data_IF_559553084260
#
_entry.id   IF_559553084260
#
_cell.length_a   1.000
_cell.length_b   1.000
_cell.length_c   1.000
_cell.angle_alpha   90.00
_cell.angle_beta   90.00
_cell.angle_gamma   90.00
#
_symmetry.space_group_name_H-M   'P 1'
#
loop_
_entity.id
_entity.type
_entity.pdbx_description
1 polymer ?
#
# COMPACT_ATOMS: atom_id res chain seq x y z
N UNK A 1 -28.94 7.89 -28.83
CA UNK A 1 -28.50 7.93 -27.83
C UNK A 1 -27.10 7.93 -27.73
N UNK A 2 -26.12 9.27 -27.09
CA UNK A 2 -25.24 9.26 -27.17
C UNK A 2 -24.59 8.11 -25.64
N UNK A 3 -23.39 7.36 -26.22
CA UNK A 3 -23.23 6.51 -25.03
C UNK A 3 -22.86 7.23 -23.95
N UNK A 4 -23.41 6.88 -22.59
CA UNK A 4 -22.72 7.55 -21.41
C UNK A 4 -21.43 7.04 -21.02
N UNK A 5 -20.08 8.14 -21.41
CA UNK A 5 -18.86 7.39 -20.88
C UNK A 5 -19.05 7.94 -19.41
N UNK A 6 -18.80 6.35 -18.63
CA UNK A 6 -18.85 6.45 -17.43
C UNK A 6 -17.38 6.46 -16.79
N UNK A 7 -16.37 6.80 -18.08
CA UNK A 7 -14.79 6.71 -17.94
C UNK A 7 -14.03 7.55 -18.42
N UNK A 8 -13.40 8.49 -18.56
CA UNK A 8 -12.41 9.35 -19.39
C UNK A 8 -11.08 8.40 -19.07
N UNK A 9 -10.67 8.13 -20.31
CA UNK A 9 -8.92 7.98 -20.94
C UNK A 9 -8.19 8.94 -20.80
N UNK A 10 -7.51 8.57 -19.54
CA UNK A 10 -6.28 9.18 -19.44
C UNK A 10 -5.01 9.27 -20.47
N UNK A 11 -4.56 7.67 -20.87
CA UNK A 11 -3.47 7.97 -21.12
C UNK A 11 -3.23 5.62 -21.84
N UNK A 12 -1.96 5.58 -21.90
CA UNK A 12 -1.79 4.17 -22.34
C UNK A 12 -0.10 3.87 -21.52
N UNK A 13 0.30 2.58 -21.55
CA UNK A 13 1.58 2.74 -20.77
C UNK A 13 2.18 1.36 -21.32
N UNK A 14 1.62 1.15 -22.79
CA UNK A 14 1.57 0.10 -23.48
C UNK A 14 3.17 0.32 -24.00
N UNK A 15 4.36 -0.39 -23.92
CA UNK A 15 5.98 -0.21 -24.10
C UNK A 15 6.27 -1.42 -23.94
N UNK A 16 8.05 -1.78 -24.82
CA UNK A 16 8.36 -3.04 -24.73
C UNK A 16 9.05 -3.68 -23.48
N UNK A 17 9.01 -2.66 -22.31
CA UNK A 17 9.56 -2.93 -21.18
C UNK A 17 8.39 -4.08 -20.24
N UNK A 18 7.34 -3.33 -20.81
CA UNK A 18 6.25 -4.55 -20.32
C UNK A 18 6.36 -6.00 -20.24
N UNK A 19 7.16 -6.35 -21.39
CA UNK A 19 7.10 -7.84 -21.71
C UNK A 19 8.07 -8.30 -20.31
N UNK A 20 9.13 -7.38 -19.78
CA UNK A 20 9.81 -7.77 -18.57
C UNK A 20 9.04 -8.66 -17.43
N UNK A 21 7.69 -8.26 -17.64
CA UNK A 21 6.36 -8.31 -16.24
C UNK A 21 5.97 -9.61 -16.79
N UNK A 22 6.01 -9.94 -18.31
CA UNK A 22 4.47 -10.89 -18.46
C UNK A 22 3.99 -10.76 -19.86
N UNK A 23 3.63 -8.79 -19.81
CA UNK A 23 2.44 -8.61 -21.07
C UNK A 23 3.01 -9.15 -22.42
N UNK A 24 1.54 -9.08 -22.74
CA UNK A 24 1.05 -10.23 -23.86
C UNK A 24 0.89 -11.81 -24.19
N UNK A 25 1.22 -11.68 -22.34
CA UNK A 25 0.03 -13.11 -22.28
C UNK A 25 -1.05 -12.83 -22.25
N UNK A 26 -1.94 -14.02 -22.25
CA UNK A 26 -3.64 -13.24 -21.94
C UNK A 26 -3.55 -13.61 -20.45
N UNK A 27 -4.02 -12.37 -19.78
CA UNK A 27 -4.17 -12.37 -18.27
C UNK A 27 -3.16 -11.86 -17.75
N UNK A 28 -2.28 -11.73 -17.78
CA UNK A 28 -0.50 -11.42 -17.27
C UNK A 28 -0.68 -10.25 -15.90
N UNK A 29 -1.75 -9.59 -16.08
CA UNK A 29 -1.97 -8.28 -14.92
C UNK A 29 -2.97 -9.03 -13.98
N UNK A 30 -3.61 -9.89 -14.26
CA UNK A 30 -4.87 -10.00 -13.28
C UNK A 30 -4.07 -11.63 -12.43
N UNK A 31 -3.90 -12.74 -13.56
CA UNK A 31 -3.76 -14.09 -13.18
C UNK A 31 -2.39 -14.13 -12.59
N UNK A 32 -1.07 -13.44 -13.16
CA UNK A 32 -0.70 -13.60 -12.64
C UNK A 32 -0.09 -12.78 -11.06
N UNK A 33 -0.43 -13.94 -9.46
CA UNK A 33 -0.04 -13.69 -7.80
C UNK A 33 1.27 -12.83 -7.92
N UNK A 34 1.93 -12.96 -8.37
CA UNK A 34 3.38 -12.12 -8.35
C UNK A 34 3.32 -10.80 -8.76
N UNK A 35 2.06 -10.35 -9.08
CA UNK A 35 2.46 -9.14 -10.17
C UNK A 35 2.05 -7.92 -8.74
N UNK A 36 3.04 -7.22 -8.68
CA UNK A 36 2.57 -6.31 -7.71
C UNK A 36 2.12 -4.73 -8.22
N UNK A 37 1.23 -4.29 -8.14
CA UNK A 37 1.04 -2.52 -8.86
C UNK A 37 0.61 -1.95 -8.17
N UNK A 38 1.24 -0.55 -8.07
CA UNK A 38 0.68 0.54 -6.66
C UNK A 38 0.91 1.53 -8.10
N UNK A 39 -0.16 2.78 -7.80
CA UNK A 39 -0.75 3.93 -8.78
C UNK A 39 -0.30 4.84 -7.67
N UNK A 40 0.48 5.98 -8.48
CA UNK A 40 0.88 7.51 -8.34
C UNK A 40 -0.24 7.95 -9.07
N UNK A 41 -0.77 9.15 -8.63
CA UNK A 41 -1.56 10.39 -10.05
C UNK A 41 -1.15 10.20 -11.02
N UNK A 42 0.33 9.96 -11.21
CA UNK A 42 0.62 9.97 -12.93
C UNK A 42 2.08 9.13 -13.35
N UNK A 43 2.17 8.28 -12.16
CA UNK A 43 3.10 6.75 -12.53
C UNK A 43 2.37 5.68 -11.83
N UNK A 44 3.05 5.02 -12.51
CA UNK A 44 2.45 3.24 -12.07
C UNK A 44 3.49 2.72 -11.84
N UNK A 45 3.87 2.10 -10.10
CA UNK A 45 4.84 0.96 -10.25
C UNK A 45 4.64 -0.49 -10.61
N UNK A 46 4.89 -0.95 -11.25
CA UNK A 46 4.74 -2.65 -11.36
C UNK A 46 5.76 -3.47 -10.86
N UNK A 47 5.80 -4.48 -10.29
CA UNK A 47 6.93 -5.11 -10.00
C UNK A 47 6.64 -6.80 -9.88
N UNK A 48 7.43 -7.44 -10.53
CA UNK A 48 7.53 -9.16 -9.99
C UNK A 48 8.22 -9.33 -8.82
N UNK A 49 8.95 -10.46 -8.97
CA UNK A 49 10.22 -10.91 -8.12
C UNK A 49 11.43 -10.68 -7.87
N UNK A 50 11.63 -9.79 -9.17
CA UNK A 50 13.11 -9.40 -8.95
C UNK A 50 12.95 -8.24 -9.42
N UNK A 51 12.41 -7.52 -10.34
CA UNK A 51 12.20 -6.34 -11.38
C UNK A 51 10.93 -5.65 -10.74
N UNK A 52 11.11 -4.09 -11.01
CA UNK A 52 10.33 -3.21 -10.92
C UNK A 52 10.46 -2.14 -11.64
N UNK A 53 9.41 -2.06 -12.37
CA UNK A 53 9.04 -1.00 -13.39
C UNK A 53 8.41 0.29 -12.97
N UNK A 54 8.91 1.54 -12.74
CA UNK A 54 7.97 2.87 -12.87
C UNK A 54 7.85 3.22 -14.37
N UNK A 55 6.73 3.43 -14.66
CA UNK A 55 6.26 3.75 -15.73
C UNK A 55 5.24 5.26 -15.65
N UNK A 56 5.63 6.07 -16.40
CA UNK A 56 4.65 7.17 -16.85
C UNK A 56 3.60 6.95 -18.09
N UNK A 57 2.56 7.27 -18.06
CA UNK A 57 1.31 7.04 -19.23
C UNK A 57 1.47 8.49 -19.55
N UNK A 58 1.32 8.10 -21.16
CA UNK A 58 1.51 9.40 -22.53
C UNK A 58 0.23 9.95 -22.30
N UNK A 59 0.16 11.48 -22.11
CA UNK A 59 -1.31 11.93 -22.29
C UNK A 59 -1.47 12.41 -23.99
N UNK A 60 -2.24 11.36 -24.90
CA UNK A 60 -2.94 11.69 -26.16
C UNK A 60 -3.06 12.99 -26.57
N UNK A 61 -2.40 13.98 -26.20
CA UNK A 61 -3.34 15.45 -26.27
C UNK A 61 -3.25 16.21 -28.00
N UNK A 62 -2.66 15.39 -28.97
CA UNK A 62 -2.82 15.83 -30.32
C UNK A 62 -2.61 14.91 -31.68
N UNK A 63 -2.95 13.37 -30.88
CA UNK A 63 -2.48 12.32 -32.59
C UNK A 63 -1.28 12.31 -32.58
N UNK A 64 -0.02 13.42 -31.94
CA UNK A 64 1.37 12.98 -32.56
C UNK A 64 2.02 12.60 -31.23
N UNK A 65 2.62 11.30 -31.79
CA UNK A 65 3.59 10.56 -30.51
C UNK A 65 4.16 11.74 -29.69
N UNK A 66 4.33 12.10 -28.46
CA UNK A 66 5.50 13.03 -27.65
C UNK A 66 7.17 12.17 -28.18
N UNK A 67 7.11 12.69 -28.96
CA UNK A 67 8.89 12.65 -28.34
C UNK A 67 10.24 11.70 -27.67
N UNK A 68 9.36 12.26 -26.33
CA UNK A 68 10.17 11.44 -25.05
C UNK A 68 9.41 10.30 -24.72
N UNK A 69 8.63 9.60 -25.88
CA UNK A 69 7.68 8.35 -25.46
C UNK A 69 9.32 7.33 -24.34
N UNK A 70 8.85 7.06 -23.01
CA UNK A 70 9.03 5.84 -22.45
C UNK A 70 10.92 6.30 -21.54
N UNK A 71 10.73 6.74 -20.57
CA UNK A 71 11.73 6.53 -19.63
C UNK A 71 10.79 6.16 -18.16
N UNK A 72 10.80 4.45 -18.99
CA UNK A 72 10.47 3.40 -17.76
C UNK A 72 11.44 3.56 -17.03
N UNK A 73 11.66 3.50 -16.03
CA UNK A 73 12.21 3.19 -14.74
C UNK A 73 12.66 1.82 -14.33
N UNK A 74 14.18 1.18 -15.02
CA UNK A 74 14.29 -0.21 -14.65
C UNK A 74 14.77 -0.31 -13.51
N UNK A 75 14.07 -0.96 -12.04
CA UNK A 75 14.83 -1.32 -10.67
C UNK A 75 14.94 -2.70 -10.50
N UNK A 76 15.95 -2.80 -10.52
CA UNK A 76 16.51 -4.48 -10.05
C UNK A 76 17.43 -4.15 -8.57
N UNK A 77 16.35 -4.70 -7.35
CA UNK A 77 17.10 -4.52 -6.09
C UNK A 77 18.16 -5.38 -6.17
N UNK A 78 19.08 -5.09 -5.15
CA UNK A 78 19.60 -6.06 -4.40
C UNK A 78 19.26 -7.01 -3.87
N UNK A 79 18.92 -8.64 -4.14
CA UNK A 79 18.25 -9.45 -3.25
C UNK A 79 19.40 -10.46 -3.10
N UNK A 80 19.12 -11.08 -1.27
CA UNK A 80 19.55 -12.28 -1.46
C UNK A 80 19.13 -13.34 -1.87
N UNK A 81 20.27 -14.12 -3.08
CA UNK A 81 20.10 -15.27 -3.87
C UNK A 81 20.33 -16.35 -2.72
N UNK A 82 21.03 -16.50 -1.61
CA UNK A 82 20.79 -17.49 -0.58
C UNK A 82 19.74 -17.77 -0.07
N UNK A 83 19.10 -16.68 0.29
CA UNK A 83 17.51 -16.52 1.41
C UNK A 83 16.77 -16.62 0.37
N UNK A 84 16.77 -17.32 -1.33
CA UNK A 84 16.07 -16.65 -2.32
C UNK A 84 15.12 -15.49 -2.26
N UNK A 85 15.67 -14.19 -1.82
CA UNK A 85 15.10 -13.01 -1.64
C UNK A 85 14.40 -13.23 -2.60
N UNK A 86 12.86 -11.82 -2.47
CA UNK A 86 12.09 -11.59 -3.62
C UNK A 86 11.04 -10.56 -2.93
N UNK A 87 11.32 -9.30 -4.12
CA UNK A 87 10.49 -8.39 -3.94
C UNK A 87 8.84 -9.03 -3.35
N UNK A 88 8.02 -8.15 -2.80
CA UNK A 88 6.67 -9.05 -2.21
C UNK A 88 5.68 -7.90 -1.87
N UNK A 89 6.39 -6.56 -1.96
CA UNK A 89 5.19 -5.29 -1.81
C UNK A 89 5.84 -4.23 -1.83
N UNK A 90 4.76 -3.36 -2.81
CA UNK A 90 5.53 -2.31 -3.56
C UNK A 90 4.15 -1.11 -2.70
N UNK A 91 4.66 -0.13 -2.80
CA UNK A 91 3.82 1.12 -2.39
C UNK A 91 4.48 2.49 -2.45
N UNK A 92 3.45 3.59 -3.17
CA UNK A 92 4.10 5.18 -3.34
C UNK A 92 3.94 5.70 -1.81
N UNK A 93 5.27 6.15 -1.75
CA UNK A 93 5.33 7.51 -0.88
C UNK A 93 5.43 8.74 -1.41
N UNK A 94 4.16 9.79 -0.96
CA UNK A 94 4.06 10.70 -1.94
C UNK A 94 3.73 11.80 -1.03
N UNK A 95 4.73 12.90 -0.92
CA UNK A 95 3.98 14.06 -0.28
C UNK A 95 4.30 15.39 -0.43
N UNK A 96 3.63 16.06 -0.12
CA UNK A 96 3.03 17.78 -0.41
C UNK A 96 4.36 18.30 -1.10
N UNK A 97 5.62 18.09 -0.71
CA UNK A 97 6.34 19.16 -1.20
C UNK A 97 7.18 18.53 -2.68
N UNK A 98 6.25 17.90 -3.46
CA UNK A 98 6.75 16.85 -4.52
C UNK A 98 7.97 16.09 -4.01
N UNK A 99 8.36 15.70 -3.05
CA UNK A 99 9.07 14.31 -2.63
C UNK A 99 8.06 13.16 -2.99
N UNK A 100 8.87 11.89 -3.67
CA UNK A 100 8.30 11.21 -4.44
C UNK A 100 9.14 10.23 -3.82
N UNK A 101 8.87 8.80 -3.70
CA UNK A 101 10.19 7.73 -3.19
C UNK A 101 9.14 6.77 -3.62
N UNK A 102 9.29 5.22 -4.05
CA UNK A 102 8.98 3.89 -4.13
C UNK A 102 8.92 3.05 -2.91
N UNK A 103 7.83 2.57 -1.82
CA UNK A 103 9.06 2.15 -0.74
C UNK A 103 8.44 0.20 -1.14
N UNK A 104 9.70 -0.73 -1.19
CA UNK A 104 9.23 -1.92 -1.48
C UNK A 104 9.70 -2.51 -0.01
N UNK A 105 8.57 -3.72 -0.12
CA UNK A 105 8.79 -5.04 0.78
C UNK A 105 9.53 -6.39 0.74
N UNK A 106 10.12 -6.80 0.75
CA UNK A 106 11.17 -7.85 0.57
C UNK A 106 10.58 -9.68 1.25
N UNK A 107 10.74 -10.64 0.73
CA UNK A 107 10.11 -12.16 1.78
C UNK A 107 10.98 -12.25 3.01
N UNK A 108 12.09 -11.79 2.81
CA UNK A 108 12.99 -11.44 4.01
C UNK A 108 12.66 -10.70 5.21
N UNK A 109 11.70 -9.14 5.13
CA UNK A 109 11.29 -8.52 6.10
C UNK A 109 11.85 -7.06 5.44
N UNK A 110 12.57 -6.71 4.57
CA UNK A 110 13.58 -6.10 4.52
C UNK A 110 12.19 -4.40 4.01
N UNK A 111 12.50 -3.22 4.60
CA UNK A 111 11.88 -2.50 3.58
C UNK A 111 13.02 -1.82 3.27
N UNK A 112 12.94 -1.50 1.57
CA UNK A 112 13.76 -0.53 1.13
C UNK A 112 12.85 0.66 0.66
N UNK A 113 13.35 1.56 0.03
CA UNK A 113 13.11 2.82 0.21
C UNK A 113 13.73 3.00 -1.11
N UNK A 114 13.24 3.31 -2.67
CA UNK A 114 13.88 3.88 -3.98
C UNK A 114 13.22 5.31 -4.35
N UNK A 115 14.31 6.07 -5.16
CA UNK A 115 13.61 7.30 -5.66
C UNK A 115 13.24 6.86 -6.88
N UNK A 116 12.90 7.89 -7.41
CA UNK A 116 11.71 7.67 -9.20
C UNK A 116 12.75 7.42 -9.99
N UNK A 117 13.98 7.47 -9.99
CA UNK A 117 14.96 7.56 -10.51
C UNK A 117 15.54 6.29 -10.79
N UNK A 118 15.16 5.19 -9.67
CA UNK A 118 15.63 3.76 -8.94
C UNK A 118 16.94 4.02 -8.32
N UNK A 119 17.55 4.86 -7.76
CA UNK A 119 18.49 5.10 -6.63
C UNK A 119 17.95 4.43 -5.80
N UNK A 120 18.81 3.65 -4.86
CA UNK A 120 18.47 3.02 -3.06
C UNK A 120 18.78 3.94 -2.19
N UNK A 121 17.51 4.41 -2.10
CA UNK A 121 17.96 5.42 -0.84
C UNK A 121 17.77 4.53 0.62
N UNK A 122 17.48 3.71 0.87
CA UNK A 122 17.24 3.32 2.59
C UNK A 122 16.86 1.67 2.13
N UNK A 123 17.60 0.82 2.96
CA UNK A 123 17.31 -0.02 3.35
C UNK A 123 17.57 -0.75 4.88
N UNK A 124 16.60 -1.72 5.41
CA UNK A 124 16.22 -1.72 6.97
C UNK A 124 15.09 -2.94 6.89
N UNK A 125 16.10 -4.04 7.73
CA UNK A 125 15.21 -5.48 8.71
C UNK A 125 14.06 -4.73 9.44
N UNK A 126 13.09 -4.73 9.04
CA UNK A 126 12.05 -4.54 9.74
C UNK A 126 11.18 -5.79 11.17
N UNK A 127 11.13 -6.75 10.23
CA UNK A 127 11.48 -8.35 11.15
C UNK A 127 11.32 -9.24 10.45
N UNK A 128 11.84 -10.80 10.72
CA UNK A 128 11.92 -11.93 9.87
C UNK A 128 10.69 -12.18 9.27
N UNK A 129 10.78 -12.26 7.89
CA UNK A 129 9.62 -13.36 7.37
C UNK A 129 8.94 -11.89 6.35
N UNK A 130 7.79 -12.99 5.86
CA UNK A 130 7.67 -11.57 4.16
C UNK A 130 6.71 -10.80 4.43
N UNK A 131 6.98 -9.48 4.19
CA UNK A 131 5.99 -8.62 3.63
C UNK A 131 4.94 -8.58 2.64
N UNK A 132 4.22 -8.82 3.79
CA UNK A 132 2.80 -8.88 2.89
C UNK A 132 2.25 -7.53 2.18
N UNK A 133 2.23 -6.36 2.54
CA UNK A 133 1.91 -5.28 2.36
C UNK A 133 2.77 -3.79 2.85
N UNK A 134 2.62 -3.06 2.08
CA UNK A 134 3.20 -1.65 2.95
C UNK A 134 1.40 -0.77 2.42
N UNK A 135 1.43 -0.12 3.58
CA UNK A 135 -0.02 0.97 3.61
C UNK A 135 0.64 2.46 4.06
N UNK A 136 0.12 2.94 3.14
CA UNK A 136 0.09 4.57 3.75
C UNK A 136 -0.89 5.66 3.88
N UNK A 137 -0.80 5.96 5.12
CA UNK A 137 -2.21 6.69 6.02
C UNK A 137 -1.53 8.05 5.91
N UNK A 138 -2.44 8.80 5.97
CA UNK A 138 -2.09 10.56 6.24
C UNK A 138 -3.21 11.00 7.09
N UNK A 139 -3.02 12.33 7.67
CA UNK A 139 -3.68 13.50 8.03
C UNK A 139 -4.52 14.40 7.34
N UNK A 140 -6.03 13.75 8.79
CA UNK A 140 -7.77 13.86 7.51
C UNK A 140 -7.41 15.62 8.25
N UNK A 141 -7.83 16.42 6.94
CA UNK A 141 -8.70 17.79 7.00
C UNK A 141 -10.37 16.93 7.03
N UNK A 142 -10.54 16.65 8.23
CA UNK A 142 -11.73 16.80 8.48
C UNK A 142 -11.82 17.70 10.04
N UNK A 143 -12.93 18.62 10.05
CA UNK A 143 -13.18 19.38 10.94
C UNK A 143 -13.68 18.91 13.02
N UNK A 144 -13.16 17.86 12.97
CA UNK A 144 -13.21 17.13 13.93
C UNK A 144 -11.61 16.63 14.65
N UNK A 145 -11.20 16.77 15.91
CA UNK A 145 -10.12 17.72 16.65
C UNK A 145 -8.45 16.60 16.40
N UNK A 146 -9.47 15.06 16.25
CA UNK A 146 -8.35 14.20 16.04
C UNK A 146 -7.57 13.69 15.11
N UNK A 147 -6.38 14.82 14.43
CA UNK A 147 -5.58 14.52 13.68
C UNK A 147 -4.73 13.09 13.50
N UNK A 148 -4.85 12.15 12.75
CA UNK A 148 -4.88 10.78 13.00
C UNK A 148 -2.87 11.34 12.14
N UNK A 149 -1.63 11.05 13.06
CA UNK A 149 -0.38 11.14 12.22
C UNK A 149 -0.35 10.67 11.20
N UNK A 150 0.43 11.11 10.28
CA UNK A 150 1.25 10.31 8.98
C UNK A 150 1.62 9.27 9.52
N UNK A 151 1.11 7.89 9.05
CA UNK A 151 2.46 6.97 9.21
C UNK A 151 2.28 5.75 7.72
N UNK A 152 3.60 5.10 7.94
CA UNK A 152 3.31 3.80 7.10
C UNK A 152 3.32 2.53 7.31
N UNK A 153 2.58 1.63 7.63
CA UNK A 153 2.15 0.78 7.87
C UNK A 153 2.56 -0.75 7.39
N UNK A 154 3.57 -1.79 7.75
CA UNK A 154 4.02 -2.39 7.22
C UNK A 154 3.66 -3.94 8.01
N UNK A 155 3.00 -4.95 6.73
CA UNK A 155 1.93 -5.88 7.12
C UNK A 155 2.36 -6.99 6.76
N UNK A 156 2.95 -7.79 8.15
CA UNK A 156 3.58 -9.37 8.00
C UNK A 156 2.68 -10.69 8.52
N UNK A 157 3.28 -11.70 8.47
CA UNK A 157 2.17 -12.73 8.70
C UNK A 157 2.17 -12.69 10.71
N UNK A 158 1.16 -12.23 10.79
CA UNK A 158 0.53 -11.96 12.45
C UNK A 158 1.47 -10.81 13.57
N UNK A 159 1.64 -10.01 12.47
CA UNK A 159 3.05 -8.96 12.96
C UNK A 159 2.67 -7.37 11.98
N UNK A 160 2.85 -6.26 12.74
CA UNK A 160 2.27 -4.94 12.22
C UNK A 160 3.10 -4.27 12.43
N UNK A 161 4.09 -3.41 11.96
CA UNK A 161 5.08 -2.69 12.15
C UNK A 161 4.28 -1.38 11.65
N UNK A 162 4.85 0.38 12.59
CA UNK A 162 4.43 1.77 11.72
C UNK A 162 5.50 2.01 12.09
N UNK A 163 5.47 2.95 11.32
CA UNK A 163 6.71 4.00 10.75
C UNK A 163 5.86 5.48 10.89
N UNK A 164 6.12 6.32 11.68
CA UNK A 164 6.10 7.80 11.34
C UNK A 164 6.63 8.43 10.08
N UNK A 165 5.43 9.14 9.76
CA UNK A 165 5.04 9.97 8.01
C UNK A 165 6.43 10.88 8.49
N UNK A 166 6.41 11.76 9.14
CA UNK A 166 7.48 12.50 9.93
C UNK A 166 9.33 12.22 9.36
N UNK A 167 9.52 10.85 10.16
CA UNK A 167 10.69 10.66 9.52
C UNK A 167 11.17 10.02 8.27
N UNK A 168 10.53 9.19 7.80
CA UNK A 168 10.16 9.05 6.68
C UNK A 168 10.38 10.33 5.56
N UNK A 169 9.94 11.66 5.98
CA UNK A 169 10.16 12.73 5.00
C UNK A 169 11.36 13.30 5.39
N UNK A 170 11.81 13.69 6.59
CA UNK A 170 12.63 14.05 7.05
C UNK A 170 14.17 13.34 6.24
N UNK A 171 14.10 11.73 6.16
CA UNK A 171 15.01 11.13 5.70
C UNK A 171 14.90 10.95 4.14
N UNK A 172 13.83 11.30 3.50
CA UNK A 172 13.65 11.62 2.07
C UNK A 172 14.51 12.99 1.74
N UNK A 173 13.91 14.25 2.37
CA UNK A 173 14.37 15.33 2.34
C UNK A 173 16.30 15.33 2.65
N UNK A 174 16.76 15.17 3.57
CA UNK A 174 17.96 14.81 3.67
C UNK A 174 18.28 14.39 2.49
N UNK A 175 17.92 13.23 1.91
CA UNK A 175 19.03 12.26 0.98
C UNK A 175 18.62 13.01 -0.67
N UNK A 176 17.93 13.86 -0.56
CA UNK A 176 17.40 14.71 -2.23
C UNK A 176 18.32 15.60 -1.49
N UNK A 177 18.35 16.56 -0.92
CA UNK A 177 19.62 17.57 -0.46
C UNK A 177 20.64 17.28 -0.60
N UNK A 178 21.37 16.06 0.12
CA UNK A 178 22.58 15.83 0.14
C UNK A 178 23.04 15.51 -1.42
N UNK A 179 22.18 14.83 -2.29
CA UNK A 179 22.29 14.44 -3.87
C UNK A 179 22.14 16.09 -4.56
N UNK A 180 21.34 16.82 -4.20
CA UNK A 180 21.71 18.33 -4.72
C UNK A 180 22.85 19.05 -4.93
N UNK A 181 23.25 18.98 -3.47
CA UNK A 181 24.86 19.71 -3.42
C UNK A 181 25.99 18.94 -3.89
N UNK A 182 25.67 17.22 -3.92
CA UNK A 182 26.92 16.87 -4.80
C UNK A 182 26.90 16.95 -6.05
N UNK A 183 25.58 17.06 -6.97
CA UNK A 183 25.63 17.45 -8.18
C UNK A 183 26.10 18.87 -8.56
N UNK A 184 25.96 20.04 -7.72
CA UNK A 184 27.02 21.42 -7.60
C UNK A 184 28.12 21.48 -7.56
N UNK A 185 28.59 20.19 -6.20
CA UNK A 185 29.94 20.29 -6.15
C UNK A 185 30.59 19.75 -7.02
N UNK A 186 30.34 18.41 -7.92
CA UNK A 186 30.93 18.17 -9.19
C UNK A 186 31.02 18.98 -10.33
N UNK A 187 30.59 20.59 -10.60
CA UNK A 187 32.04 21.23 -11.60
C UNK A 187 32.92 21.73 -11.60
N UNK A 188 33.61 21.09 -9.84
CA UNK A 188 34.79 21.38 -9.72
C UNK A 188 35.62 19.90 -9.63
N UNK A 189 36.34 19.39 -10.11
CA UNK A 189 37.29 18.44 -9.78
C UNK A 189 37.10 17.17 -9.97
N UNK A 190 37.22 16.40 -11.10
CA UNK A 190 37.84 14.84 -11.39
C UNK A 190 38.39 14.79 -10.63
N UNK A 191 38.64 13.77 -9.30
CA UNK A 191 39.63 12.62 -9.24
C UNK A 191 38.95 11.50 -8.67
N UNK A 192 39.72 10.08 -8.82
CA UNK A 192 39.38 9.01 -8.18
C UNK A 192 39.47 8.57 -6.49
N UNK A 193 39.10 7.36 -5.89
CA UNK A 193 39.07 6.74 -5.07
C UNK A 193 37.63 7.27 -3.88
N UNK A 194 37.05 6.91 -3.34
CA UNK A 194 35.94 6.73 -2.11
C UNK A 194 35.79 4.84 -2.11
N UNK A 195 36.86 4.07 -1.98
CA UNK A 195 36.62 3.32 -1.08
C UNK A 195 35.46 3.60 0.31
N UNK A 196 34.76 2.37 0.44
CA UNK A 196 33.73 2.51 1.69
C UNK A 196 33.72 3.76 2.56
N UNK A 197 32.84 4.78 2.03
CA UNK A 197 31.86 5.24 3.18
C UNK A 197 30.64 4.95 2.94
N UNK A 198 30.85 3.94 4.21
CA UNK A 198 29.81 3.13 4.49
C UNK A 198 29.00 4.37 5.91
N UNK A 199 28.32 4.95 4.83
CA UNK A 199 26.86 6.13 5.24
C UNK A 199 26.11 5.08 6.39
N UNK A 200 26.78 5.32 7.86
CA UNK A 200 25.57 4.93 8.88
C UNK A 200 24.11 5.70 8.33
N UNK A 201 23.75 5.07 7.58
CA UNK A 201 22.02 5.23 7.47
C UNK A 201 20.91 5.26 8.46
N UNK A 202 20.59 6.12 8.97
CA UNK A 202 20.03 6.54 10.28
C UNK A 202 18.80 5.43 10.47
N UNK A 203 18.63 4.69 11.03
CA UNK A 203 17.89 3.66 11.17
C UNK A 203 16.45 4.26 11.46
N UNK A 204 15.28 3.86 10.40
CA UNK A 204 14.18 4.76 10.71
C UNK A 204 13.28 3.99 11.70
N UNK A 205 13.22 4.70 12.86
CA UNK A 205 12.66 4.56 14.27
C UNK A 205 10.90 3.83 13.80
N UNK A 206 10.83 2.75 14.03
CA UNK A 206 9.30 1.96 14.12
C UNK A 206 8.82 1.94 15.33
N UNK A 207 7.25 1.03 15.26
CA UNK A 207 6.92 0.59 16.37
C UNK A 207 6.37 -0.88 15.88
N UNK A 208 6.51 -1.33 16.49
CA UNK A 208 6.06 -3.58 16.52
C UNK A 208 5.25 -4.16 17.31
N UNK A 209 4.53 -4.61 16.74
CA UNK A 209 3.30 -5.17 17.36
C UNK A 209 2.84 -6.66 16.54
N UNK A 210 2.27 -7.90 18.14
CA UNK A 210 2.20 -9.03 17.47
C UNK A 210 0.78 -8.93 17.14
N UNK A 211 -0.20 -9.06 16.09
CA UNK A 211 -1.42 -9.37 15.93
C UNK A 211 -1.42 -11.03 15.48
N UNK A 212 -0.91 -11.69 16.50
CA UNK A 212 -1.12 -13.49 15.79
C UNK A 212 -2.23 -14.00 16.58
N UNK A 213 -3.30 -13.50 17.76
CA UNK A 213 -3.58 -14.17 19.01
C UNK A 213 -4.94 -15.14 18.26
N UNK A 214 -5.84 -14.94 17.44
CA UNK A 214 -6.72 -15.60 16.28
C UNK A 214 -5.84 -16.04 15.35
N UNK A 215 -4.34 -15.96 14.81
CA UNK A 215 -4.45 -17.12 13.74
C UNK A 215 -3.49 -15.93 13.12
N UNK A 216 -2.57 -16.16 11.79
CA UNK A 216 -2.23 -15.30 11.15
C UNK A 216 -2.71 -14.62 10.69
N UNK A 217 -2.45 -13.41 10.02
CA UNK A 217 -3.27 -12.29 9.00
C UNK A 217 -3.19 -12.60 7.52
N UNK A 218 -3.40 -12.87 6.65
CA UNK A 218 -3.84 -12.30 5.23
C UNK A 218 -3.17 -10.91 4.78
N UNK A 219 -4.35 -10.10 5.90
CA UNK A 219 -3.96 -8.37 5.59
C UNK A 219 -4.66 -7.91 6.98
N UNK A 220 -4.31 -6.74 7.08
CA UNK A 220 -4.21 -6.21 8.46
C UNK A 220 -4.20 -4.50 8.06
N UNK A 221 -4.34 -3.67 9.12
CA UNK A 221 -4.12 -2.50 8.43
C UNK A 221 -4.58 -1.63 9.95
N UNK A 222 -3.70 -0.48 10.80
CA UNK A 222 -4.55 0.41 11.51
C UNK A 222 -5.50 1.72 11.44
N UNK A 223 -6.75 1.36 12.17
CA UNK A 223 -8.03 1.74 11.85
C UNK A 223 -7.78 3.50 11.98
N UNK A 224 -7.35 3.79 13.61
CA UNK A 224 -6.61 4.88 14.50
C UNK A 224 -6.60 5.12 15.35
N UNK A 225 -6.49 6.33 16.14
CA UNK A 225 -6.52 6.15 17.61
C UNK A 225 -7.78 5.70 18.14
N UNK A 226 -7.49 5.18 19.24
CA UNK A 226 -7.94 4.55 20.49
C UNK A 226 -8.48 5.52 21.56
N UNK A 227 -9.37 5.91 22.15
CA UNK A 227 -9.44 6.28 23.61
C UNK A 227 -8.27 4.93 24.36
N UNK A 228 -8.22 5.33 25.71
CA UNK A 228 -7.53 4.58 26.36
C UNK A 228 -8.61 3.78 27.10
N UNK A 229 -7.95 2.25 27.53
CA UNK A 229 -9.07 1.67 28.14
C UNK A 229 -9.79 1.95 29.46
N UNK A 230 -10.77 1.56 29.49
CA UNK A 230 -11.43 2.49 31.02
C UNK A 230 -11.20 1.79 31.90
N UNK A 231 -10.70 2.58 33.16
CA UNK A 231 -9.87 2.83 34.25
C UNK A 231 -8.36 2.43 34.09
N UNK A 232 -7.66 3.19 33.21
CA UNK A 232 -6.82 3.42 32.91
C UNK A 232 -6.25 5.09 33.22
N UNK A 233 -6.52 5.73 34.68
CA UNK A 233 -7.10 6.80 34.48
C UNK A 233 -5.12 7.22 33.94
N UNK A 234 -4.68 8.11 33.69
CA UNK A 234 -3.48 9.21 34.16
C UNK A 234 -2.50 8.59 32.94
N UNK A 235 -3.02 7.74 32.02
CA UNK A 235 -1.59 7.67 30.53
C UNK A 235 -2.07 8.84 29.06
N UNK A 236 -0.94 9.47 29.50
CA UNK A 236 -0.75 10.11 27.91
C UNK A 236 -0.42 9.44 26.70
N UNK A 237 -0.62 8.30 27.10
CA UNK A 237 -0.09 7.25 25.96
C UNK A 237 -1.35 6.97 24.79
N UNK A 238 -0.83 6.96 23.93
CA UNK A 238 -1.85 6.95 22.65
C UNK A 238 -2.31 5.79 22.50
N UNK A 239 -3.00 4.99 22.16
CA UNK A 239 -3.47 3.89 22.01
C UNK A 239 -3.85 4.25 19.71
N UNK A 240 -3.70 2.73 19.18
CA UNK A 240 -4.32 2.31 18.29
C UNK A 240 -5.15 1.09 17.87
N UNK A 241 -6.28 1.35 17.25
CA UNK A 241 -7.23 0.01 16.51
C UNK A 241 -6.21 -0.80 15.53
N UNK A 242 -5.91 -1.39 15.61
CA UNK A 242 -5.75 -2.76 14.42
C UNK A 242 -6.66 -3.26 14.21
N UNK A 243 -7.21 -3.66 12.62
CA UNK A 243 -7.91 -4.60 12.06
C UNK A 243 -6.72 -5.55 11.38
N UNK A 244 -7.24 -6.95 11.47
CA UNK A 244 -6.48 -8.39 10.43
C UNK A 244 -7.26 -9.10 10.17
N UNK A 245 -7.19 -9.74 8.84
CA UNK A 245 -8.24 -10.52 8.89
C UNK A 245 -7.12 -11.55 7.65
N UNK A 246 -7.79 -12.65 7.98
CA UNK A 246 -7.08 -14.16 7.63
C UNK A 246 -8.25 -15.91 7.77
N UNK A 247 -6.93 -16.51 7.88
CA UNK A 247 -8.14 -17.68 8.09
C UNK A 247 -8.67 -18.37 8.74
N UNK A 248 -8.22 -17.87 10.08
CA UNK A 248 -8.35 -18.86 11.51
C UNK A 248 -9.97 -17.85 11.94
N UNK A 249 -9.57 -16.68 11.41
CA UNK A 249 -10.81 -15.45 11.91
C UNK A 249 -10.49 -14.32 10.79
N UNK A 250 -11.76 -13.77 10.50
CA UNK A 250 -12.47 -13.62 9.11
C UNK A 250 -12.29 -11.91 9.35
N UNK A 251 -12.11 -11.52 10.56
CA UNK A 251 -12.11 -10.25 11.33
C UNK A 251 -11.77 -9.82 12.73
N UNK A 252 -10.52 -9.61 13.15
CA UNK A 252 -9.89 -9.48 14.37
C UNK A 252 -9.32 -7.89 14.40
N UNK A 253 -9.66 -7.47 16.04
CA UNK A 253 -9.34 -6.04 16.13
C UNK A 253 -8.69 -6.02 17.27
N UNK A 254 -7.72 -5.37 17.48
CA UNK A 254 -6.47 -5.25 18.38
C UNK A 254 -6.55 -3.76 19.03
N UNK A 255 -6.16 -3.53 20.01
CA UNK A 255 -5.70 -2.43 20.74
C UNK A 255 -4.26 -2.59 20.67
N UNK A 256 -3.36 -1.21 20.16
CA UNK A 256 -1.83 -1.37 20.16
C UNK A 256 -1.42 0.00 20.79
N UNK A 257 -0.63 -0.52 21.91
CA UNK A 257 -0.26 0.62 22.89
C UNK A 257 1.01 0.65 22.04
N UNK A 258 1.63 2.43 22.61
CA UNK A 258 2.71 3.03 21.95
C UNK A 258 3.90 2.45 22.63
N UNK A 259 3.60 1.91 23.84
CA UNK A 259 4.50 1.54 24.88
C UNK A 259 5.38 0.55 25.17
N UNK A 260 6.62 0.47 24.73
CA UNK A 260 7.49 -0.98 24.92
C UNK A 260 7.90 -1.32 26.15
N UNK A 261 7.50 -0.98 27.01
CA UNK A 261 8.10 -1.49 28.33
C UNK A 261 6.94 -2.34 28.95
N UNK A 262 5.85 -3.04 28.00
CA UNK A 262 4.52 -3.85 28.39
C UNK A 262 4.26 -4.91 27.82
N UNK A 263 5.37 -5.35 26.83
CA UNK A 263 5.19 -6.65 26.05
C UNK A 263 5.46 -7.71 27.04
N UNK A 264 4.82 -8.30 27.66
CA UNK A 264 5.19 -9.80 27.93
C UNK A 264 4.48 -10.84 26.83
N UNK A 265 4.77 -10.93 25.52
CA UNK A 265 4.52 -11.66 24.99
C UNK A 265 5.62 -11.27 23.65
N UNK A 266 6.93 -11.27 24.23
CA UNK A 266 8.33 -11.19 23.03
C UNK A 266 9.26 -12.26 23.71
N UNK A 267 8.70 -13.83 22.99
CA UNK A 267 10.19 -14.63 22.83
C UNK A 267 9.41 -15.98 21.22
N UNK A 268 8.26 -16.05 21.34
CA UNK A 268 7.97 -17.22 21.18
C UNK A 268 6.78 -16.92 19.28
N UNK A 269 8.31 -16.10 18.95
CA UNK A 269 8.20 -16.46 17.27
C UNK A 269 9.33 -16.68 16.32
N UNK A 270 10.43 -17.33 16.99
CA UNK A 270 11.61 -17.25 16.44
C UNK A 270 12.34 -18.86 16.20
N UNK A 271 11.62 -19.42 16.48
CA UNK A 271 10.98 -21.17 16.02
C UNK A 271 10.16 -21.53 15.82
N UNK A 272 9.74 -21.51 15.08
CA UNK A 272 8.89 -22.34 14.08
C UNK A 272 8.48 -22.11 12.66
N UNK A 273 10.18 -22.92 12.05
CA UNK A 273 10.25 -22.74 10.83
C UNK A 273 9.44 -24.41 10.41
N UNK A 274 8.58 -24.53 9.79
CA UNK A 274 8.00 -25.61 9.46
C UNK A 274 9.04 -26.27 8.72
N UNK A 275 9.20 -27.49 9.24
CA UNK A 275 10.22 -28.57 9.55
C UNK A 275 10.19 -29.44 8.22
N UNK A 276 10.18 -29.09 6.64
CA UNK A 276 9.99 -30.00 5.60
C UNK A 276 10.30 -28.67 4.82
N UNK A 277 11.71 -28.82 4.28
CA UNK A 277 12.45 -28.65 3.42
C UNK A 277 13.71 -29.21 3.66
N UNK A 278 14.08 -30.50 3.38
CA UNK A 278 15.42 -31.18 2.88
C UNK A 278 17.07 -30.19 2.96
N UNK A 279 17.57 -30.97 3.95
CA UNK A 279 18.69 -31.65 4.14
C UNK A 279 19.45 -32.18 3.18
N UNK A 280 20.06 -31.60 2.26
CA UNK A 280 21.12 -32.43 1.19
C UNK A 280 22.31 -31.66 1.66
N UNK A 281 23.19 -32.03 2.74
CA UNK A 281 24.73 -31.54 2.91
C UNK A 281 25.49 -32.27 2.05
N UNK A 282 25.96 -31.30 1.33
CA UNK A 282 27.02 -31.40 0.45
C UNK A 282 28.25 -32.22 0.92
N UNK A 283 28.27 -33.41 1.47
CA UNK A 283 29.93 -33.85 2.23
C UNK A 283 30.69 -33.83 0.99
N UNK A 284 31.55 -32.53 0.52
CA UNK A 284 32.98 -33.11 -0.15
C UNK A 284 33.41 -31.57 -0.09
N UNK A 285 34.46 -31.60 0.90
CA UNK A 285 35.84 -31.44 0.36
C UNK A 285 36.35 -30.99 2.03
N UNK A 286 36.59 -32.46 2.44
CA UNK A 286 38.12 -32.38 3.47
C UNK A 286 38.98 -32.49 2.71
N UNK A 287 40.05 -31.36 2.21
CA UNK A 287 41.41 -31.83 1.82
C UNK A 287 42.08 -30.18 1.93
N UNK A 288 43.06 -30.13 2.82
CA UNK A 288 43.66 -29.04 2.94
C UNK A 288 43.80 -27.54 2.10
N UNK A 289 43.53 -26.31 2.98
CA UNK A 289 44.62 -25.48 3.62
C UNK A 289 43.95 -24.46 4.00
N UNK A 290 44.96 -23.29 4.79
CA UNK A 290 44.67 -22.65 5.58
C UNK A 290 44.37 -21.23 4.94
N UNK A 291 42.74 -21.15 5.21
CA UNK A 291 42.37 -19.66 4.69
C UNK A 291 41.35 -19.07 5.91
N UNK A 292 41.32 -17.87 5.62
CA UNK A 292 40.42 -16.73 6.51
C UNK A 292 38.97 -17.33 7.55
N UNK A 293 38.78 -17.07 8.94
CA UNK A 293 37.80 -16.73 9.31
C UNK A 293 36.33 -16.32 8.50
N UNK A 294 35.57 -16.42 8.02
CA UNK A 294 34.12 -15.79 7.21
C UNK A 294 33.70 -15.16 8.67
N UNK A 295 33.65 -13.93 8.03
CA UNK A 295 33.36 -12.38 8.89
C UNK A 295 31.57 -13.02 8.51
N UNK A 296 30.84 -13.41 9.72
CA UNK A 296 29.69 -13.18 9.71
C UNK A 296 28.92 -11.71 9.30
N UNK A 297 28.30 -11.87 8.39
CA UNK A 297 27.81 -10.37 8.61
C UNK A 297 27.01 -9.99 9.85
N UNK A 298 26.79 -9.18 10.46
CA UNK A 298 25.87 -9.05 11.66
C UNK A 298 24.40 -8.87 11.59
N UNK A 299 23.66 -9.79 12.44
CA UNK A 299 21.75 -10.14 12.17
C UNK A 299 21.42 -9.31 12.79
N UNK A 300 21.27 -8.64 11.66
CA UNK A 300 20.54 -7.31 11.77
C UNK A 300 19.19 -7.71 13.24
N UNK A 301 19.50 -6.70 14.34
CA UNK A 301 18.65 -7.29 15.36
C UNK A 301 17.30 -6.29 15.08
N UNK A 302 16.23 -6.96 14.87
CA UNK A 302 14.61 -6.64 15.36
C UNK A 302 14.47 -5.54 16.52
N UNK A 303 13.65 -4.64 16.56
CA UNK A 303 12.96 -3.88 17.47
C UNK A 303 12.20 -4.99 18.33
N UNK A 304 12.23 -4.39 19.15
CA UNK A 304 11.15 -5.31 20.74
C UNK A 304 10.06 -4.76 20.10
N UNK A 305 8.94 -6.38 20.46
CA UNK A 305 7.67 -5.46 20.21
C UNK A 305 6.73 -4.86 21.64
N UNK A 306 5.77 -4.27 21.10
CA UNK A 306 5.01 -3.20 22.10
C UNK A 306 3.62 -4.19 22.05
N UNK A 307 3.12 -3.99 23.35
CA UNK A 307 1.57 -5.01 23.83
C UNK A 307 0.96 -4.60 22.62
N UNK A 308 0.22 -5.41 22.16
CA UNK A 308 -0.89 -5.27 21.75
C UNK A 308 -1.83 -6.57 22.75
N UNK A 309 -3.34 -5.62 23.07
CA UNK A 309 -4.95 -6.66 22.99
C UNK A 309 -5.33 -6.63 22.06
N UNK A 310 -5.87 -8.06 22.15
CA UNK A 310 -7.30 -8.19 21.37
C UNK A 310 -8.80 -7.29 22.20
N UNK A 311 -9.77 -6.94 21.32
CA UNK A 311 -10.83 -6.47 21.61
C UNK A 311 -12.00 -7.35 21.23
N UNK A 312 -11.88 -7.98 19.86
CA UNK A 312 -12.70 -8.82 19.49
C UNK A 312 -12.35 -9.57 18.02
N UNK A 313 -12.79 -10.52 17.85
CA UNK A 313 -12.78 -11.84 16.82
C UNK A 313 -13.74 -11.95 15.88
N UNK A 314 -14.55 -11.99 14.92
CA UNK A 314 -15.53 -13.01 13.97
C UNK A 314 -14.66 -14.45 13.66
N UNK A 315 -15.03 -14.96 14.03
CA UNK A 315 -15.03 -16.62 13.15
C UNK A 315 -16.33 -16.53 12.61
N UNK A 316 -15.84 -17.14 11.60
CA UNK A 316 -17.20 -17.69 10.24
C UNK A 316 -16.40 -18.72 9.56
N UNK A 317 -15.77 -19.84 9.80
CA UNK A 317 -15.61 -21.06 9.06
C UNK A 317 -16.90 -21.35 8.04
N UNK A 318 -16.37 -21.91 7.29
CA UNK A 318 -14.88 -22.15 6.10
C UNK A 318 -14.67 -20.25 6.15
N UNK A 319 -15.37 -19.73 5.80
CA UNK A 319 -14.77 -18.54 5.17
C UNK A 319 -13.50 -17.83 6.03
N UNK A 320 -12.91 -17.21 4.89
CA UNK A 320 -11.11 -16.42 5.36
C UNK A 320 -11.43 -15.33 4.59
N UNK A 321 -10.84 -14.03 5.39
CA UNK A 321 -10.50 -12.87 5.41
C UNK A 321 -9.35 -13.21 4.20
N UNK A 322 -9.50 -12.20 2.60
CA UNK A 322 -9.06 -12.26 1.93
C UNK A 322 -8.43 -10.83 1.84
N UNK A 323 -8.78 -10.10 1.66
CA UNK A 323 -8.95 -8.88 1.28
C UNK A 323 -9.13 -7.64 2.13
N UNK A 324 -8.25 -6.59 2.71
CA UNK A 324 -8.73 -5.17 3.51
C UNK A 324 -8.76 -4.32 2.67
N UNK A 325 -9.33 -3.22 2.95
CA UNK A 325 -9.04 -1.65 2.27
C UNK A 325 -10.10 -1.27 2.63
N UNK A 326 -9.49 0.04 3.70
CA UNK A 326 -9.83 1.23 4.31
C UNK A 326 -10.02 2.52 3.56
N UNK A 327 -11.51 2.88 4.27
CA UNK A 327 -11.79 4.46 3.83
C UNK A 327 -10.87 5.47 4.50
N UNK A 328 -11.15 6.55 3.32
CA UNK A 328 -9.40 7.39 3.64
C UNK A 328 -9.54 7.88 5.08
N UNK A 329 -11.01 7.76 5.81
CA UNK A 329 -10.82 8.58 7.21
C UNK A 329 -10.56 7.62 8.27
N UNK A 330 -10.63 5.86 8.20
CA UNK A 330 -10.27 5.08 8.35
C UNK A 330 -11.62 4.50 9.00
N UNK A 331 -12.36 4.79 9.36
CA UNK A 331 -13.89 4.85 9.48
C UNK A 331 -14.46 3.57 8.82
N UNK A 332 -14.27 3.15 8.19
CA UNK A 332 -14.92 2.06 7.04
C UNK A 332 -13.98 1.76 6.89
N UNK A 333 -14.12 -0.34 6.81
CA UNK A 333 -13.16 -1.09 6.08
C UNK A 333 -14.04 -2.07 5.07
N UNK A 334 -13.65 -2.20 4.20
CA UNK A 334 -14.57 -3.64 3.13
C UNK A 334 -13.71 -4.47 3.19
N UNK A 335 -13.66 -5.79 3.50
CA UNK A 335 -13.56 -6.64 3.69
C UNK A 335 -13.87 -8.04 2.69
N UNK A 336 -13.07 -8.60 1.70
CA UNK A 336 -13.63 -9.54 1.60
C UNK A 336 -13.25 -10.93 1.67
N UNK A 337 -14.55 -12.34 1.36
CA UNK A 337 -13.59 -13.65 1.98
C UNK A 337 -13.61 -14.36 0.86
N UNK A 338 -13.02 -15.39 1.56
CA UNK A 338 -12.93 -16.45 -0.04
C UNK A 338 -13.75 -17.48 -0.42
N UNK A 339 -15.39 -17.06 -0.05
CA UNK A 339 -16.66 -17.32 -0.38
C UNK A 339 -17.45 -16.81 -1.20
N UNK A 340 -17.01 -15.40 -1.72
CA UNK A 340 -17.31 -14.37 -2.17
C UNK A 340 -18.47 -13.34 -1.55
N UNK A 341 -18.49 -13.43 -0.37
CA UNK A 341 -19.11 -11.95 0.45
C UNK A 341 -18.09 -10.71 0.51
N UNK A 342 -18.27 -10.04 0.74
CA UNK A 342 -18.04 -8.52 1.16
C UNK A 342 -18.55 -8.16 2.23
N UNK A 343 -17.43 -7.57 3.22
CA UNK A 343 -18.41 -7.20 4.64
C UNK A 343 -17.76 -5.55 4.83
N UNK A 344 -18.91 -4.84 5.23
CA UNK A 344 -18.61 -3.44 5.29
C UNK A 344 -18.41 -3.53 7.47
N UNK A 345 -17.16 -3.18 7.60
CA UNK A 345 -16.62 -2.90 9.06
C UNK A 345 -16.72 -1.45 9.29
N UNK A 346 -17.79 -1.13 10.30
CA UNK A 346 -17.83 0.19 10.99
C UNK A 346 -15.64 -0.21 12.24
N UNK A 347 -14.94 1.09 11.83
CA UNK A 347 -13.55 0.77 12.86
C UNK A 347 -14.04 1.26 13.81
N UNK A 348 -14.71 1.99 13.77
CA UNK A 348 -14.98 2.37 15.94
C UNK A 348 -15.68 1.50 16.21
N UNK A 349 -16.43 1.56 15.66
CA UNK A 349 -17.73 0.24 16.66
C UNK A 349 -17.59 -0.94 16.28
N UNK A 350 -16.33 -1.42 15.76
CA UNK A 350 -15.74 -2.78 15.27
C UNK A 350 -16.75 -3.71 15.09
N UNK A 351 -17.73 -3.04 14.52
CA UNK A 351 -19.16 -4.56 13.93
C UNK A 351 -19.34 -4.13 12.40
N UNK A 352 -19.73 -4.97 11.87
CA UNK A 352 -20.23 -5.26 10.04
C UNK A 352 -21.62 -4.44 10.06
N UNK A 353 -21.64 -3.47 9.55
CA UNK A 353 -23.06 -2.72 9.02
C UNK A 353 -23.18 -2.91 8.27
N UNK A 354 -22.68 -3.77 6.99
CA UNK A 354 -23.44 -4.23 5.72
C UNK A 354 -22.57 -4.75 4.88
N UNK A 355 -23.35 -5.94 4.28
CA UNK A 355 -23.21 -7.19 3.66
C UNK A 355 -23.33 -7.27 2.24
N UNK A 356 -22.27 -7.63 1.36
CA UNK A 356 -22.93 -7.88 -0.13
C UNK A 356 -22.71 -9.92 -0.16
N UNK A 357 -23.27 -10.41 -1.57
CA UNK A 357 -23.06 -11.99 -1.72
C UNK A 357 -22.87 -11.76 -2.73
N UNK A 358 -22.34 -12.81 -3.24
CA UNK A 358 -21.76 -13.14 -4.76
C UNK A 358 -20.93 -12.54 -5.26
N UNK A 359 -20.01 -12.15 -4.50
CA UNK A 359 -18.94 -11.43 -5.09
C UNK A 359 -17.53 -12.10 -4.86
N UNK A 360 -17.38 -13.66 -5.63
CA UNK A 360 -16.07 -14.53 -5.80
C UNK A 360 -14.83 -13.44 -6.27
N UNK A 361 -14.21 -13.28 -5.23
CA UNK A 361 -12.53 -13.05 -6.12
C UNK A 361 -12.41 -11.10 -6.16
N UNK A 362 -13.55 -10.99 -5.54
CA UNK A 362 -13.85 -9.43 -5.75
C UNK A 362 -12.49 -8.51 -5.13
N UNK A 363 -12.25 -7.12 -5.64
CA UNK A 363 -11.30 -6.42 -4.85
C UNK A 363 -12.56 -4.60 -4.94
N UNK A 364 -12.45 -4.17 -3.65
CA UNK A 364 -13.07 -3.29 -3.06
C UNK A 364 -11.78 -2.07 -3.16
N UNK A 365 -12.63 -0.64 -3.63
CA UNK A 365 -11.93 1.11 -3.84
C UNK A 365 -13.03 1.78 -3.16
N UNK A 366 -12.66 2.41 -1.87
CA UNK A 366 -13.38 3.29 -1.58
C UNK A 366 -13.56 4.71 -3.00
N UNK A 367 -14.48 5.74 -3.17
CA UNK A 367 -14.43 6.67 -4.08
C UNK A 367 -15.25 7.51 -3.95
N UNK A 368 -15.37 8.70 -3.93
CA UNK A 368 -16.08 9.65 -3.49
C UNK A 368 -16.71 10.14 -4.86
N UNK A 369 -18.33 10.05 -5.20
CA UNK A 369 -19.46 10.34 -6.20
C UNK A 369 -19.96 11.60 -6.05
N UNK A 370 -20.30 12.39 -6.94
CA UNK A 370 -20.98 13.98 -6.95
C UNK A 370 -22.15 13.36 -6.15
N UNK A 371 -22.70 14.01 -5.14
CA UNK A 371 -23.67 13.66 -4.81
C UNK A 371 -24.90 14.66 -5.51
N UNK A 372 -25.95 13.30 -6.15
CA UNK A 372 -27.00 14.07 -6.97
C UNK A 372 -27.62 15.29 -6.75
N UNK A 373 -27.27 16.56 -7.10
CA UNK A 373 -28.52 17.58 -6.90
C UNK A 373 -29.28 17.63 -8.05
N UNK A 374 -30.64 18.19 -7.44
CA UNK A 374 -32.24 17.78 -8.04
C UNK A 374 -31.27 19.45 -9.48
N UNK A 375 -31.55 18.81 -10.38
CA UNK A 375 -31.98 19.63 -11.79
C UNK A 375 -31.97 21.14 -11.86
N UNK A 376 -32.87 21.64 -10.91
CA UNK A 376 -32.97 23.39 -10.76
C UNK A 376 -32.16 24.11 -10.22
N UNK A 377 -31.30 23.58 -9.27
CA UNK A 377 -29.94 24.30 -8.85
C UNK A 377 -28.41 23.87 -9.94
N UNK A 378 -28.46 22.79 -10.76
CA UNK A 378 -27.08 22.51 -11.58
C UNK A 378 -27.41 23.99 -12.52
N UNK A 379 -28.39 24.72 -12.70
CA UNK A 379 -28.40 26.38 -13.30
C UNK A 379 -27.77 27.24 -12.93
N UNK A 380 -26.97 27.22 -12.23
CA UNK A 380 -26.20 28.42 -10.54
C UNK A 380 -25.04 28.19 -10.61
N UNK A 381 -24.26 26.79 -11.03
CA UNK A 381 -23.38 26.54 -10.04
C UNK A 381 -22.26 25.92 -11.66
N UNK A 382 -22.41 26.29 -12.46
CA UNK A 382 -21.51 26.00 -14.05
C UNK A 382 -19.99 26.51 -13.68
N UNK A 383 -19.83 27.26 -12.57
CA UNK A 383 -18.30 28.14 -12.12
C UNK A 383 -18.16 28.06 -10.79
N UNK A 384 -18.46 26.99 -10.29
CA UNK A 384 -17.77 27.04 -8.63
C UNK A 384 -17.86 25.88 -8.56
N UNK A 385 -16.37 26.42 -7.75
CA UNK A 385 -15.45 25.12 -7.29
C UNK A 385 -15.83 24.23 -6.32
N UNK A 386 -16.26 22.56 -6.80
CA UNK A 386 -17.28 21.77 -6.17
C UNK A 386 -16.10 21.35 -4.43
N UNK A 387 -17.27 21.62 -3.62
CA UNK A 387 -16.37 21.24 -1.96
C UNK A 387 -17.11 19.81 -1.72
N UNK A 388 -16.22 19.56 -0.96
CA UNK A 388 -16.03 18.24 0.12
C UNK A 388 -17.48 18.09 0.23
N UNK A 389 -18.71 18.90 0.49
CA UNK A 389 -20.07 18.43 0.88
C UNK A 389 -20.77 17.91 -0.11
N UNK A 390 -20.21 18.06 -1.47
CA UNK A 390 -21.25 17.50 -2.11
C UNK A 390 -20.83 16.18 -3.02
N UNK A 391 -19.87 15.78 -2.59
CA UNK A 391 -19.25 14.33 -2.60
C UNK A 391 -20.14 13.28 -1.80
N UNK A 392 -20.67 12.15 -2.27
CA UNK A 392 -20.60 11.08 -1.43
C UNK A 392 -19.48 10.18 -1.77
N UNK A 393 -19.39 9.43 -0.10
CA UNK A 393 -18.40 8.44 -0.29
C UNK A 393 -19.54 6.84 -0.43
N UNK A 394 -18.77 6.22 -1.70
CA UNK A 394 -18.99 5.15 -2.08
C UNK A 394 -18.26 4.10 -1.88
N UNK A 395 -18.43 2.64 -1.92
CA UNK A 395 -17.69 1.57 -2.33
C UNK A 395 -17.81 0.99 -3.54
N UNK A 396 -16.96 1.35 -4.75
CA UNK A 396 -16.50 0.36 -5.84
C UNK A 396 -15.90 -0.90 -5.84
N UNK A 397 -16.91 -2.08 -6.37
CA UNK A 397 -16.84 -3.06 -6.03
C UNK A 397 -16.47 -3.98 -7.02
N UNK A 398 -15.13 -3.99 -7.77
CA UNK A 398 -14.67 -5.04 -9.09
C UNK A 398 -15.28 -6.25 -8.79
N UNK A 399 -15.94 -6.78 -9.63
CA UNK A 399 -15.84 -8.17 -9.76
C UNK A 399 -15.64 -8.82 -10.96
N UNK A 400 -14.68 -9.51 -10.78
CA UNK A 400 -13.73 -9.94 -12.26
C UNK A 400 -14.77 -11.06 -13.07
N UNK A 401 -15.17 -12.39 -11.99
CA UNK A 401 -16.03 -13.10 -12.78
C UNK A 401 -17.29 -12.89 -13.16
N UNK A 402 -17.76 -11.53 -13.10
CA UNK A 402 -19.40 -11.25 -13.33
C UNK A 402 -18.92 -9.75 -14.57
N UNK A 403 -17.45 -9.45 -14.74
CA UNK A 403 -17.10 -8.75 -15.77
C UNK A 403 -17.86 -7.15 -15.75
N UNK A 404 -17.91 -6.97 -14.32
CA UNK A 404 -18.39 -5.66 -14.11
C UNK A 404 -17.69 -4.87 -12.49
N UNK A 405 -17.79 -3.55 -12.64
CA UNK A 405 -17.56 -2.87 -10.87
C UNK A 405 -19.06 -2.33 -11.14
N UNK A 406 -19.29 -2.91 -9.63
CA UNK A 406 -20.75 -1.63 -9.13
C UNK A 406 -20.10 -0.69 -8.68
N UNK A 407 -20.76 0.43 -8.25
CA UNK A 407 -20.72 1.78 -7.20
C UNK A 407 -21.18 1.69 -6.08
N UNK A 408 -21.71 1.63 -4.97
CA UNK A 408 -22.49 1.44 -3.95
C UNK A 408 -21.88 2.87 -3.21
N UNK A 409 -23.09 3.33 -2.64
CA UNK A 409 -23.31 4.14 -1.58
C UNK A 409 -22.57 4.15 -0.42
N UNK A 410 -22.39 4.52 0.53
CA UNK A 410 -22.04 4.30 1.73
C UNK A 410 -22.72 5.00 2.65
N UNK A 411 -23.40 4.75 3.97
CA UNK A 411 -23.13 3.17 4.36
C UNK A 411 -24.09 2.39 4.13
N UNK A 412 -25.34 3.05 4.01
CA UNK A 412 -26.51 2.44 3.58
C UNK A 412 -27.59 2.26 2.72
N UNK A 413 -26.89 3.30 1.59
CA UNK A 413 -27.35 3.55 0.43
C UNK A 413 -27.08 2.83 -1.21
N UNK A 414 -28.33 3.34 -1.97
CA UNK A 414 -28.37 2.03 -2.93
C UNK A 414 -27.22 1.61 -3.79
N UNK A 415 -27.12 0.93 -4.83
CA UNK A 415 -26.27 1.05 -5.88
C UNK A 415 -26.28 2.14 -6.76
N UNK A 416 -25.64 2.41 -7.02
CA UNK A 416 -25.72 4.32 -7.99
C UNK A 416 -25.24 3.53 -9.58
N UNK A 417 -24.20 3.11 -9.62
CA UNK A 417 -23.69 2.74 -11.51
C UNK A 417 -23.51 0.87 -10.98
N UNK A 418 -23.34 0.45 -12.46
CA UNK A 418 -22.50 -0.35 -13.09
C UNK A 418 -21.97 -0.25 -14.21
N UNK A 419 -20.40 -0.95 -14.43
CA UNK A 419 -20.19 -0.57 -15.49
C UNK A 419 -19.32 -2.28 -16.05
N UNK A 420 -19.16 -2.22 -17.19
CA UNK A 420 -18.89 -3.43 -17.64
C UNK A 420 -17.01 -3.00 -17.36
N UNK A 421 -16.44 -4.21 -17.03
CA UNK A 421 -15.00 -3.85 -16.67
C UNK A 421 -14.85 -5.50 -17.15
N UNK A 422 -13.96 -5.35 -18.50
CA UNK A 422 -13.30 -6.35 -19.70
C UNK A 422 -12.25 -7.14 -18.43
N UNK A 423 -12.28 -7.83 -19.20
CA UNK A 423 -11.25 -9.41 -18.11
C UNK A 423 -10.04 -8.23 -18.62
N UNK A 424 -8.88 -9.18 -17.63
CA UNK A 424 -7.67 -8.83 -17.86
C UNK A 424 -7.56 -7.21 -16.68
N UNK A 425 -8.52 -6.76 -16.50
CA UNK A 425 -8.78 -4.88 -16.05
C UNK A 425 -8.26 -5.38 -14.42
N UNK A 426 -7.63 -4.21 -13.72
CA UNK A 426 -7.97 -4.54 -12.99
C UNK A 426 -7.99 -2.80 -12.35
N UNK A 427 -8.94 -2.67 -11.06
CA UNK A 427 -8.88 -1.32 -10.63
C UNK A 427 -7.97 -0.71 -9.57
N UNK A 428 -7.50 0.24 -9.73
CA UNK A 428 -6.46 0.63 -8.78
C UNK A 428 -6.83 2.41 -7.89
N UNK A 429 -6.27 2.67 -7.03
CA UNK A 429 -6.45 4.22 -6.56
C UNK A 429 -4.94 4.37 -6.46
N UNK A 430 -5.32 5.75 -6.66
CA UNK A 430 -3.59 6.54 -6.40
C UNK A 430 -3.13 6.48 -5.33
N UNK A 431 -1.93 6.44 -4.45
CA UNK A 431 -1.63 6.52 -2.67
C UNK A 431 -1.79 7.48 -1.88
N UNK A 432 -1.54 7.42 -1.01
CA UNK A 432 -1.97 8.56 -0.38
C UNK A 432 -1.34 9.86 -0.73
N UNK A 433 -1.68 11.17 -0.55
CA UNK A 433 -0.46 12.09 -0.56
C UNK A 433 -0.46 12.55 0.76
N UNK A 434 0.83 12.41 1.60
CA UNK A 434 1.24 13.26 2.72
C UNK A 434 1.03 14.45 2.95
N UNK A 435 -0.07 15.10 3.16
CA UNK A 435 -0.28 16.82 3.61
C UNK A 435 0.44 17.27 4.33
N UNK A 436 1.12 18.82 4.32
CA UNK A 436 1.09 19.35 5.29
C UNK A 436 -0.07 20.42 5.64
N UNK A 437 -0.99 20.25 6.88
CA UNK A 437 -1.86 21.25 7.18
C UNK A 437 -1.34 22.94 6.54
N UNK A 438 -0.70 23.30 6.29
CA UNK A 438 -0.37 24.68 5.36
C UNK A 438 -0.63 24.77 3.65
N UNK A 439 -0.75 23.14 3.12
CA UNK A 439 -1.65 23.16 1.55
C UNK A 439 -2.91 23.60 1.59
N UNK A 440 -3.09 24.71 1.18
CA UNK A 440 -4.51 25.44 0.55
C UNK A 440 -4.56 25.16 -0.41
N UNK A 441 -4.59 24.08 -0.83
CA UNK A 441 -5.32 23.52 -2.35
C UNK A 441 -6.90 24.30 -2.67
N UNK A 442 -6.98 25.21 -3.89
CA UNK A 442 -8.00 25.84 -3.94
C UNK A 442 -9.24 24.83 -3.83
N UNK A 443 -9.14 24.10 -4.39
CA UNK A 443 -10.00 22.50 -5.17
C UNK A 443 -9.87 21.74 -4.35
N UNK A 444 -11.26 20.89 -3.96
CA UNK A 444 -11.21 19.96 -2.81
C UNK A 444 -11.21 18.35 -4.88
N UNK A 445 -10.52 17.46 -4.17
CA UNK A 445 -9.78 16.82 -5.12
C UNK A 445 -10.86 15.52 -4.58
N UNK A 446 -11.65 15.04 -5.48
CA UNK A 446 -12.30 13.50 -4.63
C UNK A 446 -11.07 12.18 -4.40
N UNK A 447 -11.78 10.95 -3.75
CA UNK A 447 -10.88 9.94 -4.42
C UNK A 447 -11.70 9.49 -5.09
N UNK A 448 -10.76 9.18 -6.21
CA UNK A 448 -10.88 8.56 -7.60
C UNK A 448 -10.35 7.08 -7.90
N UNK A 449 -11.04 6.58 -8.66
CA UNK A 449 -10.57 4.91 -9.15
C UNK A 449 -10.04 4.98 -10.82
N UNK A 450 -9.12 4.35 -10.76
CA UNK A 450 -8.87 4.32 -11.80
C UNK A 450 -9.07 2.59 -12.34
N UNK A 451 -8.88 2.51 -13.67
CA UNK A 451 -8.91 1.09 -14.46
C UNK A 451 -7.76 1.12 -15.19
N UNK A 452 -7.04 0.15 -15.36
CA UNK A 452 -5.75 -0.12 -15.95
C UNK A 452 -6.06 -1.81 -16.41
N UNK A 453 -6.46 -1.46 -18.23
CA UNK A 453 -6.52 -3.00 -18.93
C UNK A 453 -5.07 -3.46 -19.34
N UNK A 454 -5.03 -4.86 -18.90
CA UNK A 454 -3.46 -5.44 -19.25
C UNK A 454 -3.40 -5.50 -20.51
N UNK A 455 -4.76 -5.68 -21.70
CA UNK A 455 -4.35 -6.48 -23.07
C UNK A 455 -4.12 -5.20 -23.86
N UNK A 456 -4.77 -3.77 -23.37
CA UNK A 456 -4.32 -2.82 -24.33
C UNK A 456 -3.81 -1.83 -23.62
N UNK A 457 -3.16 -1.77 -22.02
CA UNK A 457 -2.54 -1.06 -21.35
C UNK A 457 -2.86 0.17 -21.24
N UNK A 458 -4.13 0.49 -21.59
CA UNK A 458 -5.31 1.63 -21.37
C UNK A 458 -5.44 1.91 -20.04
N UNK A 459 -5.25 3.22 -19.89
CA UNK A 459 -5.44 3.65 -18.12
C UNK A 459 -6.49 4.89 -18.86
N UNK A 460 -7.76 4.50 -17.47
CA UNK A 460 -9.02 5.42 -17.61
C UNK A 460 -9.55 5.88 -16.20
N UNK A 461 -10.34 6.61 -16.02
CA UNK A 461 -10.57 7.51 -14.90
C UNK A 461 -11.80 7.14 -14.91
N UNK A 462 -12.70 6.82 -13.39
CA UNK A 462 -14.14 6.91 -13.22
C UNK A 462 -14.80 7.90 -12.84
N UNK A 463 -15.25 8.52 -13.82
CA UNK A 463 -15.85 9.96 -13.91
C UNK A 463 -16.97 9.86 -12.76
N UNK A 464 -16.36 10.91 -11.77
CA UNK A 464 -17.64 10.99 -10.38
C UNK A 464 -18.61 11.75 -10.70
N UNK A 465 -19.38 11.96 -11.58
CA UNK A 465 -20.43 12.31 -12.13
C UNK A 465 -21.31 11.30 -12.91
N UNK A 466 -22.55 10.94 -11.90
CA UNK A 466 -23.79 10.35 -12.50
C UNK A 466 -24.40 11.00 -13.47
N UNK A 467 -24.02 11.33 -14.88
CA UNK A 467 -24.74 11.75 -15.92
C UNK A 467 -26.30 10.91 -16.31
#
# INVERSE_FOLDING_TARGET
MSRRLHMTELGCIAGQDLSDLGAGKEGWLVDNPNLLVSLDTHSLALANRSLILILHWSQSISGAPDPDTHRAVKIRPDLSPIEAEYVSAVEWLVFDDDIRALAVGTSCGYLLIFSVQGYLIHRQIVNPGKILKIRVRGTKQDLTQDTSPEEVCIVMPGVIARFEGSGIKNLLRRWFQETDSKFWDQEFYDDANSEDSGNSAMSLPYQLWNVSKYGLCADAAITGVMPPPLMEIQSSQRYYCAVSIGEDAVISAFRLSVDKNRSLVGAILSKVVPATFSTIASFSKLIWRSEEKPTKKPEAKSQPFARASALTCLKDHPRKGEKLTLSPSGTLAAITDSLGRILLLDTQALVVVRLWKGYREASCLFVEMLARKDKAAASRWAYDEHSKSDYCLCLAIHAPRKGIVEVWQMRTGPRLLTIPCPKGSKILQPTYRFSSATASSSSYVPLQVFFLNGDSGQISLLNPFLH
#
